data_IF_866006509366
#
_entry.id   IF_866006509366
#
_cell.length_a   1.000
_cell.length_b   1.000
_cell.length_c   1.000
_cell.angle_alpha   90.00
_cell.angle_beta   90.00
_cell.angle_gamma   90.00
#
_symmetry.space_group_name_H-M   'P 1'
#
loop_
_entity.id
_entity.type
_entity.pdbx_description
1 polymer ?
#
# COMPACT_ATOMS: atom_id res chain seq x y z
N UNK A 1 3.81 -2.46 1.78
CA UNK A 1 2.78 -1.84 2.09
C UNK A 1 2.59 -1.05 0.53
N UNK A 2 1.04 -1.59 0.00
CA UNK A 2 0.80 -1.26 -1.66
C UNK A 2 -0.43 -0.28 -1.63
N UNK A 3 -0.07 0.99 -2.66
CA UNK A 3 -0.74 1.39 -2.79
C UNK A 3 -2.58 1.14 -3.20
N UNK A 4 -2.48 2.45 -3.57
CA UNK A 4 -3.55 2.56 -4.82
C UNK A 4 -3.46 1.73 -6.75
N UNK A 5 -3.74 1.26 -7.31
CA UNK A 5 -3.83 0.60 -8.27
C UNK A 5 -4.93 0.95 -8.57
N UNK A 6 -4.83 2.17 -9.92
CA UNK A 6 -6.51 2.99 -10.91
C UNK A 6 -5.95 2.08 -11.83
N UNK A 7 -7.11 1.93 -12.58
CA UNK A 7 -6.88 1.38 -13.49
C UNK A 7 -7.53 -0.70 -14.23
N UNK A 8 -7.35 -0.96 -12.72
CA UNK A 8 -6.84 -2.31 -12.07
C UNK A 8 -8.14 -3.08 -12.33
N UNK A 9 -9.00 -2.71 -13.19
CA UNK A 9 -11.01 -3.87 -12.72
C UNK A 9 -10.72 -5.19 -13.62
N UNK A 10 -10.70 -6.20 -13.21
CA UNK A 10 -10.71 -7.07 -14.12
C UNK A 10 -11.61 -6.99 -15.53
N UNK A 11 -11.30 -7.45 -16.51
CA UNK A 11 -12.22 -8.17 -17.88
C UNK A 11 -12.55 -9.43 -17.85
N UNK A 12 -13.46 -9.54 -19.12
CA UNK A 12 -13.61 -11.29 -18.89
C UNK A 12 -12.54 -12.09 -19.66
N UNK A 13 -11.40 -11.60 -20.00
CA UNK A 13 -10.54 -12.60 -20.15
C UNK A 13 -9.54 -13.17 -19.19
N UNK A 14 -9.90 -12.20 -17.59
CA UNK A 14 -9.42 -12.55 -16.71
C UNK A 14 -9.56 -13.85 -15.85
N UNK A 15 -10.82 -14.26 -16.14
CA UNK A 15 -11.43 -15.32 -15.80
C UNK A 15 -11.51 -15.42 -14.77
N UNK A 16 -11.84 -14.70 -14.05
CA UNK A 16 -12.17 -14.67 -12.44
C UNK A 16 -10.89 -13.98 -11.44
N UNK A 17 -9.71 -13.53 -11.82
CA UNK A 17 -8.42 -13.53 -11.97
C UNK A 17 -8.69 -11.61 -11.64
N UNK A 18 -8.58 -10.78 -10.17
CA UNK A 18 -8.11 -9.73 -10.00
C UNK A 18 -7.26 -8.90 -8.64
N UNK A 19 -7.33 -7.95 -8.79
CA UNK A 19 -6.13 -7.47 -7.82
C UNK A 19 -5.99 -8.24 -6.75
N UNK A 20 -7.16 -8.59 -5.50
CA UNK A 20 -7.12 -9.42 -4.40
C UNK A 20 -6.52 -10.82 -4.95
N UNK A 21 -6.87 -11.62 -5.55
CA UNK A 21 -6.00 -12.46 -6.00
C UNK A 21 -5.04 -12.92 -6.43
N UNK A 22 -4.30 -11.28 -6.62
CA UNK A 22 -2.85 -11.34 -7.28
C UNK A 22 -2.07 -11.06 -5.46
N UNK A 23 -3.09 -10.36 -4.59
CA UNK A 23 -2.39 -10.07 -3.22
C UNK A 23 -2.05 -11.30 -2.29
N UNK A 24 -2.99 -11.65 -2.78
CA UNK A 24 -3.33 -13.82 -2.45
C UNK A 24 -2.18 -14.27 -2.35
N UNK A 25 -1.97 -14.12 -3.99
CA UNK A 25 -0.63 -15.15 -4.59
C UNK A 25 0.36 -14.47 -3.95
N UNK A 26 0.72 -13.16 -3.80
CA UNK A 26 1.63 -12.73 -3.10
C UNK A 26 2.06 -13.51 -1.95
N UNK A 27 1.00 -12.89 -1.04
CA UNK A 27 1.08 -13.07 0.38
C UNK A 27 1.47 -14.73 0.69
N UNK A 28 1.14 -15.37 -0.37
CA UNK A 28 1.95 -17.16 -0.34
C UNK A 28 3.06 -17.05 -0.89
N UNK A 29 3.44 -16.38 -1.47
CA UNK A 29 5.04 -16.20 -1.94
C UNK A 29 6.02 -15.88 -0.88
N UNK A 30 5.80 -14.63 -0.44
CA UNK A 30 6.34 -14.02 0.81
C UNK A 30 6.57 -14.16 1.89
N UNK A 31 7.65 -13.82 2.64
CA UNK A 31 7.53 -14.31 3.75
C UNK A 31 7.85 -13.27 4.63
N UNK A 32 7.16 -11.86 4.09
CA UNK A 32 7.30 -10.64 5.18
C UNK A 32 5.72 -10.42 4.71
N UNK A 33 5.38 -9.28 5.56
CA UNK A 33 3.48 -8.72 5.77
C UNK A 33 3.45 -8.11 4.32
N UNK A 34 2.36 -8.51 4.00
CA UNK A 34 1.82 -7.67 2.80
C UNK A 34 0.62 -7.07 3.58
N UNK A 35 1.00 -5.78 3.84
CA UNK A 35 -0.63 -4.75 3.69
C UNK A 35 -1.05 -3.86 2.38
N UNK A 36 -2.15 -3.87 2.47
CA UNK A 36 -2.88 -3.12 1.00
C UNK A 36 -3.32 -2.18 1.50
N UNK A 37 -3.90 -1.31 0.96
CA UNK A 37 -5.12 -0.09 1.05
C UNK A 37 -4.84 1.19 1.76
N UNK A 38 -3.27 1.51 1.16
CA UNK A 38 -2.77 2.56 1.56
C UNK A 38 -3.34 3.51 0.27
N UNK A 39 -3.78 4.80 0.67
CA UNK A 39 -4.18 5.98 -0.23
C UNK A 39 -2.85 6.49 -1.02
N UNK A 40 -2.28 5.64 -1.69
CA UNK A 40 -1.01 6.67 -2.49
C UNK A 40 -1.19 5.94 -4.26
N UNK A 41 -1.03 6.86 -4.66
CA UNK A 41 -0.68 6.65 -6.48
C UNK A 41 -1.64 7.71 -6.85
N UNK A 42 -2.20 7.22 -7.92
CA UNK A 42 -2.50 7.96 -8.88
C UNK A 42 -3.89 8.82 -8.92
N UNK A 43 -4.37 8.47 -7.50
CA UNK A 43 -5.52 8.76 -7.25
C UNK A 43 -5.46 9.99 -6.67
N UNK A 44 -7.14 10.87 -6.80
CA UNK A 44 -7.16 12.06 -6.33
C UNK A 44 -6.48 11.97 -4.86
N UNK A 45 -7.00 11.13 -3.78
CA UNK A 45 -6.49 10.66 -2.35
C UNK A 45 -5.36 10.05 -2.55
N UNK A 46 -4.70 11.07 -1.88
CA UNK A 46 -2.85 10.49 -2.19
C UNK A 46 -1.77 10.92 -0.96
N UNK A 47 -1.59 10.40 -0.32
CA UNK A 47 -0.73 10.53 0.65
C UNK A 47 0.83 11.01 0.34
N UNK A 48 1.42 11.64 0.83
CA UNK A 48 2.48 12.48 0.62
C UNK A 48 3.98 11.34 1.77
N UNK A 49 4.84 10.38 0.82
CA UNK A 49 5.56 9.82 1.44
C UNK A 49 6.82 10.49 1.18
N UNK A 50 7.22 10.11 2.74
CA UNK A 50 9.11 10.90 2.41
C UNK A 50 10.06 10.03 2.27
N UNK A 51 10.61 9.64 0.89
CA UNK A 51 11.78 8.76 0.71
C UNK A 51 12.79 9.17 1.61
N UNK A 52 13.30 7.96 1.81
CA UNK A 52 14.67 7.81 2.58
C UNK A 52 14.42 7.67 3.82
N UNK A 53 13.06 8.55 4.65
CA UNK A 53 12.77 8.73 6.13
C UNK A 53 12.84 7.71 6.83
N UNK A 54 12.98 7.67 7.81
CA UNK A 54 12.59 5.91 8.99
C UNK A 54 11.22 6.02 9.27
N UNK A 55 10.71 5.04 8.75
CA UNK A 55 9.17 4.14 9.03
C UNK A 55 9.07 3.77 10.02
N UNK A 56 8.01 3.26 10.73
CA UNK A 56 7.60 1.77 11.67
C UNK A 56 6.30 2.11 10.79
N UNK A 57 5.85 0.77 10.71
CA UNK A 57 4.59 0.18 10.62
C UNK A 57 4.25 -0.70 11.83
N UNK A 58 2.79 -0.30 11.91
CA UNK A 58 2.04 -1.55 13.31
C UNK A 58 0.73 -1.86 12.10
N UNK A 59 0.46 -2.98 12.38
CA UNK A 59 -0.85 -3.59 12.02
C UNK A 59 -1.88 -3.83 13.19
N UNK A 60 -2.76 -4.00 13.33
CA UNK A 60 -3.81 -4.32 14.36
C UNK A 60 -5.11 -4.66 13.36
N UNK A 61 -6.07 -5.53 13.75
CA UNK A 61 -7.48 -6.25 13.30
C UNK A 61 -8.05 -4.79 13.08
N UNK A 62 -8.68 -4.55 12.16
CA UNK A 62 -9.17 -3.39 11.66
C UNK A 62 -8.78 -1.98 11.23
N UNK A 63 -7.67 -1.87 12.01
CA UNK A 63 -6.32 -0.97 11.43
C UNK A 63 -4.98 -0.62 11.43
N UNK A 64 -4.21 -0.09 10.23
CA UNK A 64 -2.95 -0.01 10.06
C UNK A 64 -2.58 1.78 10.33
N UNK A 65 -1.37 1.63 10.96
CA UNK A 65 -0.29 3.08 11.50
C UNK A 65 0.75 2.64 10.29
N UNK A 66 0.91 3.90 9.81
CA UNK A 66 2.53 4.04 9.09
C UNK A 66 2.99 5.16 10.00
N UNK A 67 4.36 5.38 10.88
CA UNK A 67 4.98 6.79 11.24
C UNK A 67 6.02 7.01 10.52
N UNK A 68 6.10 8.09 9.96
CA UNK A 68 7.30 8.78 9.27
C UNK A 68 7.85 9.44 10.40
N UNK A 69 9.50 9.38 10.47
CA UNK A 69 10.23 10.06 11.28
C UNK A 69 11.72 10.85 10.74
N UNK A 70 12.63 11.42 10.70
CA UNK A 70 13.55 11.91 10.49
C UNK A 70 13.89 12.58 8.84
N UNK A 71 13.24 12.90 8.65
CA UNK A 71 12.46 13.75 7.15
C UNK A 71 12.91 15.05 7.98
N UNK A 72 13.52 16.05 6.47
CA UNK A 72 13.71 17.57 6.70
C UNK A 72 12.18 18.06 6.72
N UNK A 73 12.10 18.79 7.98
CA UNK A 73 10.52 19.57 7.76
C UNK A 73 10.54 21.27 7.26
N UNK A 74 10.16 21.79 7.21
CA UNK A 74 10.22 23.40 7.25
C UNK A 74 9.96 24.02 8.87
N UNK A 75 11.37 25.03 9.01
CA UNK A 75 11.22 25.50 10.01
C UNK A 75 9.81 26.99 10.44
N UNK A 76 9.61 26.91 11.34
CA UNK A 76 8.72 27.89 11.65
C UNK A 76 9.12 29.21 11.65
#
# INVERSE_FOLDING_TARGET
MLGSFSGSSPNDYDDGYSLDGMYDYLRSRLSIPLISGLDFGHEPRTVTLRWGARAQLSHNPGRSALTLSGHPVLAE
#
